data_IF_881729905414
#
_entry.id   IF_881729905414
#
_cell.length_a   1.000
_cell.length_b   1.000
_cell.length_c   1.000
_cell.angle_alpha   90.00
_cell.angle_beta   90.00
_cell.angle_gamma   90.00
#
_symmetry.space_group_name_H-M   'P 1'
#
loop_
_entity.id
_entity.type
_entity.pdbx_description
1 polymer ?
#
# COMPACT_ATOMS: atom_id res chain seq x y z
N UNK A 1 -10.67 36.34 -7.57
CA UNK A 1 -10.18 34.96 -7.49
C UNK A 1 -10.87 33.60 -7.87
N UNK A 2 -10.85 32.91 -8.89
CA UNK A 2 -11.32 31.69 -8.85
C UNK A 2 -10.71 30.74 -7.63
N UNK A 3 -11.61 30.11 -7.28
CA UNK A 3 -11.45 28.86 -6.06
C UNK A 3 -11.19 27.81 -7.29
N UNK A 4 -10.34 27.02 -7.05
CA UNK A 4 -9.57 26.17 -7.73
C UNK A 4 -9.73 25.04 -6.50
N UNK A 5 -10.76 23.99 -6.43
CA UNK A 5 -10.90 22.19 -5.76
C UNK A 5 -9.44 21.95 -6.33
N UNK A 6 -8.69 21.49 -6.05
CA UNK A 6 -7.71 19.97 -6.35
C UNK A 6 -8.66 18.91 -6.25
N UNK A 7 -9.13 18.39 -7.09
CA UNK A 7 -9.74 16.82 -7.15
C UNK A 7 -8.81 15.91 -6.64
N UNK A 8 -7.43 16.00 -6.57
CA UNK A 8 -6.47 15.34 -6.09
C UNK A 8 -5.75 15.11 -4.64
N UNK A 9 -6.53 16.62 -4.14
CA UNK A 9 -6.48 16.97 -2.64
C UNK A 9 -7.67 16.32 -1.63
N UNK A 10 -8.22 15.53 -2.79
CA UNK A 10 -9.70 14.71 -1.83
C UNK A 10 -8.86 13.49 -1.43
N UNK A 11 -8.21 12.60 -2.76
CA UNK A 11 -7.92 11.40 -2.63
C UNK A 11 -6.04 11.99 -1.45
N UNK A 12 -5.62 10.72 -0.77
CA UNK A 12 -4.76 10.76 -0.05
C UNK A 12 -3.95 9.84 -0.51
N UNK A 13 -2.48 10.19 -1.61
CA UNK A 13 -2.41 9.60 -2.48
C UNK A 13 -0.90 8.80 -1.99
N UNK A 14 -0.50 9.07 -0.32
CA UNK A 14 0.30 8.23 0.44
C UNK A 14 -0.21 7.35 1.46
N UNK A 15 -1.65 7.26 1.36
CA UNK A 15 -2.38 6.48 2.30
C UNK A 15 -2.05 4.94 1.89
N UNK A 16 -1.63 5.13 1.06
CA UNK A 16 -1.46 3.80 0.36
C UNK A 16 0.68 3.10 -0.05
N UNK A 17 1.21 4.35 0.65
CA UNK A 17 2.82 4.31 0.51
C UNK A 17 3.73 3.18 1.35
N UNK A 18 3.17 2.82 1.91
CA UNK A 18 3.61 1.82 3.13
C UNK A 18 2.57 0.64 3.43
N UNK A 19 2.78 -0.73 3.26
CA UNK A 19 2.79 -2.31 3.91
C UNK A 19 3.31 -2.62 5.10
N UNK A 20 2.91 -3.01 5.96
CA UNK A 20 3.54 -4.05 6.64
C UNK A 20 3.29 -5.31 6.24
N UNK A 21 4.32 -6.45 6.73
CA UNK A 21 4.80 -7.36 6.35
C UNK A 21 3.39 -8.32 7.36
N UNK A 22 2.56 -8.85 6.83
CA UNK A 22 1.31 -9.95 7.40
C UNK A 22 2.24 -11.26 8.26
N UNK A 23 3.51 -11.58 8.25
CA UNK A 23 4.11 -12.35 8.62
C UNK A 23 5.68 -12.02 9.82
N UNK A 24 5.73 -10.82 9.55
CA UNK A 24 6.88 -10.01 10.57
C UNK A 24 6.75 -8.80 10.64
N UNK A 25 6.21 -8.33 10.36
CA UNK A 25 5.42 -6.71 10.80
C UNK A 25 7.18 -5.94 9.62
N UNK A 26 7.77 -6.66 8.64
CA UNK A 26 8.58 -5.08 8.22
C UNK A 26 7.79 -4.87 6.85
N UNK A 27 9.36 -4.39 6.30
CA UNK A 27 8.80 -3.62 4.89
C UNK A 27 8.38 -4.26 3.58
N UNK A 28 6.90 -3.84 3.43
CA UNK A 28 6.62 -4.78 1.64
C UNK A 28 6.74 -3.72 1.00
N UNK A 29 7.55 -4.40 -0.35
CA UNK A 29 7.80 -3.99 -1.55
C UNK A 29 6.69 -4.05 -2.57
N UNK A 30 6.11 -3.63 -3.53
CA UNK A 30 5.57 -4.14 -4.81
C UNK A 30 6.25 -4.25 -5.88
N UNK A 31 6.03 -5.37 -6.52
CA UNK A 31 6.36 -5.60 -8.16
C UNK A 31 5.43 -5.42 -8.98
N UNK A 32 4.78 -4.54 -9.04
CA UNK A 32 3.44 -3.87 -9.49
C UNK A 32 3.17 -4.32 -11.17
N UNK A 33 3.99 -4.98 -11.93
CA UNK A 33 3.97 -5.38 -13.49
C UNK A 33 3.54 -6.98 -12.62
N UNK A 34 3.85 -7.45 -11.43
CA UNK A 34 3.45 -8.98 -11.25
C UNK A 34 1.83 -8.83 -10.41
N UNK A 35 1.57 -8.00 -9.50
CA UNK A 35 0.72 -7.55 -8.62
C UNK A 35 0.68 -8.42 -7.61
N UNK A 36 2.61 -8.62 -6.55
CA UNK A 36 2.46 -8.88 -5.85
C UNK A 36 3.46 -8.07 -4.94
N UNK A 37 3.49 -8.27 -3.86
CA UNK A 37 4.55 -7.63 -2.53
C UNK A 37 5.48 -8.66 -2.00
N UNK A 38 6.80 -8.07 -1.59
CA UNK A 38 7.23 -9.07 -1.18
C UNK A 38 8.00 -8.29 0.18
N UNK A 39 8.71 -8.89 1.12
CA UNK A 39 9.29 -8.44 2.19
C UNK A 39 10.64 -8.33 2.16
N UNK A 40 10.90 -7.02 2.67
CA UNK A 40 12.65 -7.15 2.49
C UNK A 40 13.23 -8.05 3.76
N UNK A 41 12.66 -7.69 4.82
CA UNK A 41 13.41 -8.80 6.30
C UNK A 41 13.35 -10.37 6.21
N UNK A 42 11.80 -11.01 5.61
CA UNK A 42 12.10 -12.41 5.46
C UNK A 42 11.84 -13.07 3.78
N UNK A 43 11.31 -11.95 2.87
CA UNK A 43 11.00 -12.49 1.30
C UNK A 43 10.17 -13.51 1.35
N UNK A 44 8.92 -13.47 2.18
CA UNK A 44 8.03 -13.47 1.88
C UNK A 44 7.21 -12.79 0.60
N UNK A 45 6.19 -13.65 -0.01
CA UNK A 45 5.26 -13.14 -1.06
C UNK A 45 4.19 -13.10 -1.09
N UNK A 46 3.94 -11.78 -0.98
CA UNK A 46 2.09 -11.63 -0.74
C UNK A 46 1.35 -11.30 -2.24
N UNK A 47 0.24 -11.52 -2.34
CA UNK A 47 -0.59 -11.25 -3.34
C UNK A 47 -0.94 -9.94 -3.17
N UNK A 48 -1.01 -8.57 -4.04
CA UNK A 48 -1.26 -7.42 -3.75
C UNK A 48 -2.32 -7.05 -2.66
N UNK A 49 -3.30 -7.62 -3.57
CA UNK A 49 -4.80 -7.42 -2.98
C UNK A 49 -5.08 -7.76 -1.56
N UNK A 50 -4.22 -8.98 -1.41
CA UNK A 50 -4.45 -9.91 0.00
C UNK A 50 -3.52 -8.66 1.19
N UNK A 51 -2.60 -8.14 0.75
CA UNK A 51 -2.15 -6.83 1.59
C UNK A 51 -2.97 -5.53 1.71
N UNK A 52 -3.45 -5.42 0.60
CA UNK A 52 -4.13 -4.43 0.42
C UNK A 52 -5.77 -4.55 1.27
N UNK A 53 -6.17 -5.46 1.21
CA UNK A 53 -7.92 -5.80 2.30
C UNK A 53 -7.03 -6.03 3.60
N UNK A 54 -5.85 -6.15 3.74
CA UNK A 54 -5.51 -6.34 5.30
C UNK A 54 -5.65 -5.16 6.14
N UNK A 55 -4.67 -3.83 4.85
CA UNK A 55 -4.49 -2.98 5.52
C UNK A 55 -5.61 -2.04 5.65
N UNK A 56 -6.93 -2.10 4.79
CA UNK A 56 -8.50 -1.09 5.43
C UNK A 56 -8.98 -1.45 6.38
N UNK A 57 -8.91 -3.12 6.71
CA UNK A 57 -8.99 -3.53 8.41
C UNK A 57 -8.72 -2.51 9.39
N UNK A 58 -7.61 -1.99 9.06
CA UNK A 58 -6.47 -1.05 10.29
C UNK A 58 -7.08 0.26 10.49
N UNK A 59 -7.84 0.90 9.36
CA UNK A 59 -8.60 2.15 9.40
C UNK A 59 -9.84 2.49 10.30
#
# INVERSE_FOLDING_TARGET
>A
MAEFENPYAQANPLVRAHFDCLSCGGKLWEYAIQNRMVCEDCGELFDSSDVFDASLEHE
#
